data_IF_513837528567
#
_entry.id   IF_513837528567
#
_cell.length_a   1.000
_cell.length_b   1.000
_cell.length_c   1.000
_cell.angle_alpha   90.00
_cell.angle_beta   90.00
_cell.angle_gamma   90.00
#
_symmetry.space_group_name_H-M   'P 1'
#
loop_
_entity.id
_entity.type
_entity.pdbx_description
1 polymer ?
#
# COMPACT_ATOMS: atom_id res chain seq x y z
N UNK A 1 -1.00 -5.35 24.54
CA UNK A 1 0.28 -5.03 24.06
C UNK A 1 0.57 -6.49 24.34
N UNK A 2 0.51 -7.18 25.53
CA UNK A 2 0.92 -8.39 25.91
C UNK A 2 0.51 -9.41 25.15
N UNK A 3 -0.82 -9.58 25.03
CA UNK A 3 -1.91 -10.40 24.24
C UNK A 3 -1.05 -10.44 23.04
N UNK A 4 -1.01 -9.51 22.13
CA UNK A 4 -1.18 -9.36 20.66
C UNK A 4 0.48 -10.13 20.70
N UNK A 5 1.43 -9.86 21.63
CA UNK A 5 3.28 -10.17 21.70
C UNK A 5 3.28 -11.74 21.98
N UNK A 6 1.70 -12.35 22.85
CA UNK A 6 2.19 -13.70 23.17
C UNK A 6 1.43 -14.36 21.74
N UNK A 7 0.55 -13.45 21.68
CA UNK A 7 -0.09 -14.69 19.86
C UNK A 7 1.01 -14.46 18.46
N UNK A 8 1.79 -13.16 18.78
CA UNK A 8 3.04 -13.57 17.67
C UNK A 8 4.07 -14.78 18.21
N UNK A 9 4.25 -14.39 18.89
CA UNK A 9 5.32 -15.75 19.43
C UNK A 9 4.42 -17.18 19.42
N UNK A 10 3.66 -17.05 20.06
CA UNK A 10 2.76 -18.59 19.68
C UNK A 10 2.84 -18.98 17.81
N UNK A 11 2.31 -18.01 17.39
CA UNK A 11 2.32 -17.87 15.68
C UNK A 11 3.92 -18.07 15.22
N UNK A 12 5.06 -17.41 15.37
CA UNK A 12 6.26 -17.66 15.17
C UNK A 12 6.48 -19.68 15.94
N UNK A 13 6.08 -19.98 16.82
CA UNK A 13 6.04 -21.21 17.13
C UNK A 13 5.78 -22.38 16.28
N UNK A 14 4.46 -21.71 15.85
CA UNK A 14 3.87 -22.93 15.22
C UNK A 14 3.29 -22.93 13.64
N UNK A 15 4.72 -21.56 13.17
CA UNK A 15 4.47 -21.17 11.65
C UNK A 15 4.73 -22.52 10.57
N UNK A 16 5.67 -23.36 10.77
CA UNK A 16 5.86 -24.33 9.99
C UNK A 16 6.98 -23.79 8.78
N UNK A 17 6.16 -23.93 7.39
CA UNK A 17 6.73 -23.28 6.78
C UNK A 17 6.41 -22.01 6.04
N UNK A 18 5.08 -21.63 7.29
CA UNK A 18 4.74 -20.37 7.05
C UNK A 18 5.71 -19.14 7.37
N UNK A 19 5.99 -18.18 6.55
CA UNK A 19 6.22 -16.99 7.59
C UNK A 19 4.94 -16.12 8.71
N UNK A 20 5.81 -15.83 9.22
CA UNK A 20 5.48 -14.45 10.30
C UNK A 20 6.18 -13.23 10.34
N UNK A 21 5.36 -12.54 9.91
CA UNK A 21 5.69 -11.00 10.01
C UNK A 21 5.18 -9.99 10.92
N UNK A 22 5.64 -8.78 11.43
CA UNK A 22 4.92 -8.12 12.00
C UNK A 22 5.46 -6.90 11.44
N UNK A 23 3.94 -5.96 11.62
CA UNK A 23 4.23 -4.18 10.46
C UNK A 23 3.52 -3.10 11.92
N UNK A 24 4.83 -2.48 11.30
CA UNK A 24 4.15 -0.96 12.00
C UNK A 24 4.38 0.06 11.33
N UNK A 25 3.28 0.95 11.72
CA UNK A 25 2.77 2.64 11.18
C UNK A 25 3.86 3.24 11.81
N UNK A 26 5.03 3.68 11.56
CA UNK A 26 6.01 4.78 11.80
C UNK A 26 5.47 6.41 11.61
N UNK A 27 5.19 7.08 13.26
CA UNK A 27 4.64 7.79 13.29
C UNK A 27 5.90 8.82 14.00
N UNK A 28 6.03 10.40 14.18
CA UNK A 28 7.18 11.18 15.32
C UNK A 28 6.63 10.64 16.24
N UNK A 29 5.74 9.96 17.03
CA UNK A 29 5.55 9.94 18.34
C UNK A 29 6.66 8.15 18.66
N UNK A 30 6.36 7.34 17.76
CA UNK A 30 6.93 6.13 17.97
C UNK A 30 7.96 5.83 17.51
N UNK A 31 8.84 6.53 16.48
CA UNK A 31 10.14 6.49 15.77
C UNK A 31 11.01 5.58 16.25
N UNK A 32 11.35 6.04 17.59
CA UNK A 32 12.94 5.58 18.65
C UNK A 32 12.55 4.73 19.73
N UNK A 33 11.27 3.95 19.28
CA UNK A 33 10.66 2.80 19.59
C UNK A 33 10.94 1.44 18.57
N UNK A 34 11.54 1.86 17.60
CA UNK A 34 11.19 0.96 16.24
C UNK A 34 12.82 0.10 16.42
N UNK A 35 13.92 0.29 17.16
CA UNK A 35 14.91 -0.34 17.32
C UNK A 35 14.47 -1.67 18.63
N UNK A 36 13.48 -1.06 19.97
CA UNK A 36 13.19 -2.07 20.34
C UNK A 36 12.14 -3.15 19.89
N UNK A 37 11.46 -2.71 19.05
CA UNK A 37 10.26 -3.46 18.00
C UNK A 37 10.74 -4.64 17.43
N UNK A 38 12.32 -3.80 16.65
CA UNK A 38 13.07 -4.75 16.24
C UNK A 38 13.62 -5.70 16.80
N UNK A 39 13.97 -5.54 17.90
CA UNK A 39 14.76 -6.56 18.78
C UNK A 39 13.54 -7.75 19.11
N UNK A 40 12.21 -7.29 19.77
CA UNK A 40 10.80 -8.13 20.16
C UNK A 40 11.05 -8.64 19.30
N UNK A 41 10.73 -8.15 17.71
CA UNK A 41 10.02 -9.02 17.01
C UNK A 41 10.99 -10.64 16.51
N UNK A 42 12.13 -9.97 16.29
CA UNK A 42 13.54 -11.08 16.26
C UNK A 42 13.26 -12.19 17.57
N UNK A 43 13.46 -11.44 18.65
CA UNK A 43 13.45 -12.89 19.54
C UNK A 43 12.50 -13.40 20.27
N UNK A 44 10.70 -12.87 19.15
CA UNK A 44 9.70 -13.88 19.12
C UNK A 44 9.85 -14.76 18.43
N UNK A 45 10.60 -14.43 17.03
CA UNK A 45 10.89 -15.67 15.98
C UNK A 45 10.45 -15.31 14.95
N UNK A 46 9.50 -14.39 14.73
CA UNK A 46 8.85 -13.46 13.44
C UNK A 46 10.42 -13.94 11.83
N UNK A 47 9.49 -13.37 11.08
CA UNK A 47 10.16 -13.60 10.04
C UNK A 47 10.96 -12.47 9.34
N UNK A 48 10.21 -11.43 9.60
CA UNK A 48 10.45 -10.19 9.38
C UNK A 48 10.00 -8.62 9.87
N UNK A 49 9.91 -7.90 10.34
CA UNK A 49 9.46 -6.38 10.29
C UNK A 49 9.68 -5.67 9.30
N UNK A 50 8.16 -5.17 9.22
CA UNK A 50 7.63 -4.22 8.09
C UNK A 50 7.71 -2.69 8.34
N UNK A 51 8.73 -2.02 8.77
CA UNK A 51 8.25 -0.28 9.38
C UNK A 51 7.77 0.62 7.88
N UNK A 52 6.46 0.83 7.92
CA UNK A 52 5.68 1.61 7.04
C UNK A 52 5.25 3.16 7.28
N UNK A 53 5.78 3.54 6.50
CA UNK A 53 5.00 5.41 6.47
C UNK A 53 3.27 5.10 7.25
N UNK A 54 3.30 6.48 7.95
CA UNK A 54 1.67 6.40 7.61
C UNK A 54 1.23 7.16 6.02
N UNK A 55 0.49 7.12 6.04
CA UNK A 55 -0.32 7.17 4.91
C UNK A 55 -2.06 7.60 4.80
N UNK A 56 -2.06 8.34 4.70
CA UNK A 56 -3.32 9.39 4.61
C UNK A 56 -4.28 8.92 3.54
N UNK A 57 -5.76 8.80 4.30
CA UNK A 57 -6.53 8.31 3.57
C UNK A 57 -7.53 9.50 2.64
N UNK A 58 -8.32 9.21 1.70
CA UNK A 58 -8.78 10.25 1.14
C UNK A 58 -9.48 10.86 2.16
N UNK A 59 -10.43 10.15 3.01
CA UNK A 59 -12.23 10.17 3.75
C UNK A 59 -11.30 10.29 5.26
N UNK A 60 -10.11 10.62 5.50
CA UNK A 60 -9.67 10.55 6.92
C UNK A 60 -10.13 11.78 7.34
N UNK A 61 -11.03 11.92 8.72
CA UNK A 61 -11.30 12.72 9.43
C UNK A 61 -10.40 13.62 9.59
N UNK A 62 -9.14 13.02 10.55
CA UNK A 62 -7.65 13.98 10.80
C UNK A 62 -6.67 13.62 9.58
N UNK A 63 -6.09 14.83 9.45
CA UNK A 63 -4.93 15.19 8.34
C UNK A 63 -4.31 15.14 9.13
N UNK A 64 -2.74 14.39 8.81
CA UNK A 64 -1.91 14.57 9.29
C UNK A 64 -0.78 14.64 8.54
N UNK A 65 0.36 15.64 8.29
CA UNK A 65 1.23 16.36 7.55
C UNK A 65 2.43 15.64 8.49
N UNK A 66 3.10 14.55 7.88
CA UNK A 66 4.45 13.85 8.86
C UNK A 66 5.41 14.09 8.19
N UNK A 67 6.06 14.89 8.75
CA UNK A 67 7.68 14.87 8.09
C UNK A 67 8.78 13.69 8.24
N UNK A 68 9.03 13.19 7.59
CA UNK A 68 10.15 11.66 7.86
C UNK A 68 11.71 12.55 7.58
N UNK A 69 12.16 13.32 7.36
CA UNK A 69 13.80 13.61 6.90
C UNK A 69 14.13 13.35 8.36
N UNK A 70 13.61 13.83 9.51
CA UNK A 70 14.52 13.54 10.35
C UNK A 70 14.85 12.18 11.32
N UNK A 71 13.69 11.32 10.86
CA UNK A 71 13.93 9.81 11.21
C UNK A 71 14.12 8.74 10.18
N UNK A 72 14.41 9.61 8.86
CA UNK A 72 14.71 8.40 7.68
C UNK A 72 16.32 8.15 8.16
N UNK A 73 17.14 8.89 8.64
CA UNK A 73 18.50 8.33 9.24
C UNK A 73 18.48 7.54 10.19
N UNK A 74 17.60 7.80 11.12
CA UNK A 74 17.94 6.50 11.91
C UNK A 74 16.93 5.49 11.46
N UNK A 75 15.97 5.59 10.53
CA UNK A 75 15.22 4.19 10.19
C UNK A 75 15.89 3.26 9.77
N UNK A 76 16.79 4.14 8.78
CA UNK A 76 18.14 3.57 7.41
C UNK A 76 18.85 2.48 8.46
N UNK A 77 19.45 2.56 9.63
CA UNK A 77 20.34 1.97 10.15
C UNK A 77 19.49 0.90 10.51
N UNK A 78 18.23 0.63 11.05
CA UNK A 78 17.65 -0.84 11.43
C UNK A 78 17.82 -2.11 10.51
N UNK A 79 17.56 -2.00 9.44
CA UNK A 79 18.03 -3.35 8.85
C UNK A 79 19.51 -3.63 9.07
N UNK A 80 20.55 -2.31 9.35
CA UNK A 80 21.88 -2.66 9.15
C UNK A 80 22.09 -3.80 10.43
N UNK A 81 21.66 -3.37 11.28
CA UNK A 81 21.47 -3.38 12.73
C UNK A 81 20.90 -4.81 13.16
N UNK A 82 19.98 -5.53 12.15
CA UNK A 82 18.76 -5.99 12.74
C UNK A 82 19.14 -7.96 11.52
N UNK A 83 18.95 -7.52 10.38
CA UNK A 83 19.09 -8.27 9.35
C UNK A 83 20.25 -9.70 9.60
N UNK A 84 19.45 -10.60 9.29
CA UNK A 84 20.39 -12.00 9.50
C UNK A 84 19.34 -12.87 8.65
N UNK A 85 19.96 -14.12 8.70
CA UNK A 85 19.65 -14.90 7.39
C UNK A 85 18.18 -15.54 8.02
N UNK A 86 17.52 -15.62 9.34
CA UNK A 86 16.36 -15.70 9.76
C UNK A 86 15.80 -14.68 10.42
N UNK A 87 15.72 -13.32 9.86
CA UNK A 87 15.16 -12.15 10.62
C UNK A 87 15.56 -11.03 9.42
N UNK A 88 14.27 -10.56 8.87
CA UNK A 88 14.51 -8.92 8.71
C UNK A 88 14.00 -7.68 8.74
N UNK A 89 14.14 -6.53 8.78
CA UNK A 89 13.76 -5.33 8.90
C UNK A 89 13.37 -4.54 8.15
N UNK A 90 12.07 -4.60 6.84
CA UNK A 90 12.15 -3.78 5.74
C UNK A 90 11.40 -2.41 5.89
N UNK A 91 12.30 -1.85 6.04
CA UNK A 91 12.21 -0.36 6.04
C UNK A 91 11.65 0.07 4.37
N UNK A 92 10.37 0.62 4.39
CA UNK A 92 9.57 1.22 3.22
C UNK A 92 9.95 2.87 2.65
N UNK A 93 11.07 3.13 2.45
CA UNK A 93 11.98 4.50 2.50
C UNK A 93 11.22 4.67 0.86
N UNK A 94 10.73 4.26 0.08
CA UNK A 94 10.26 4.46 -0.93
C UNK A 94 8.63 4.84 -1.02
N UNK A 95 8.20 4.31 -0.27
CA UNK A 95 7.09 4.93 0.24
C UNK A 95 6.42 6.30 0.89
N UNK A 96 7.79 6.20 1.53
CA UNK A 96 7.60 8.17 2.12
C UNK A 96 8.04 9.19 0.89
N UNK A 97 8.86 8.72 -0.03
CA UNK A 97 9.15 9.70 -1.25
C UNK A 97 7.85 10.23 -1.69
N UNK A 98 6.76 8.53 -2.48
CA UNK A 98 6.03 9.22 -2.67
C UNK A 98 5.26 10.06 -2.18
N UNK A 99 5.07 9.91 -0.56
CA UNK A 99 3.93 10.89 -0.13
C UNK A 99 4.15 12.25 -0.10
N UNK A 100 5.85 12.53 -0.54
CA UNK A 100 6.35 14.05 -0.53
C UNK A 100 6.16 14.31 -1.82
N UNK A 101 5.90 13.63 -2.97
CA UNK A 101 5.84 13.97 -4.19
C UNK A 101 4.78 14.03 -5.52
N UNK A 102 4.40 15.06 -6.49
CA UNK A 102 3.39 15.10 -6.82
C UNK A 102 3.12 13.96 -7.97
N UNK A 103 1.98 13.30 -8.25
CA UNK A 103 1.73 12.20 -9.52
C UNK A 103 2.48 12.85 -10.57
N UNK A 104 3.50 11.99 -11.17
CA UNK A 104 4.02 12.10 -12.90
C UNK A 104 3.32 11.84 -13.84
N UNK A 105 2.30 11.95 -13.99
CA UNK A 105 1.37 11.44 -14.72
C UNK A 105 -0.24 12.12 -14.84
N UNK A 106 -0.81 12.53 -15.66
CA UNK A 106 -2.16 13.46 -15.81
C UNK A 106 -3.29 12.25 -15.55
N UNK A 107 -3.59 11.00 -15.81
CA UNK A 107 -4.23 10.17 -15.47
C UNK A 107 -4.18 8.85 -14.90
N UNK A 108 -4.93 8.46 -14.16
CA UNK A 108 -5.11 6.98 -13.64
C UNK A 108 -5.47 6.02 -14.60
N UNK A 109 -4.52 5.12 -15.29
CA UNK A 109 -4.51 4.10 -16.08
C UNK A 109 -5.20 2.66 -15.59
N UNK A 110 -3.99 2.79 -14.42
CA UNK A 110 -4.35 1.43 -13.53
C UNK A 110 -6.08 1.13 -12.74
N UNK A 111 -7.00 2.01 -12.79
CA UNK A 111 -7.94 1.83 -12.61
C UNK A 111 -8.67 2.27 -13.59
N UNK A 112 -10.01 1.30 -14.32
CA UNK A 112 -10.66 0.30 -13.23
C UNK A 112 -9.58 -1.46 -14.26
N UNK A 113 -8.42 -1.18 -14.58
CA UNK A 113 -8.39 -2.12 -15.72
C UNK A 113 -7.10 -3.31 -14.49
N UNK A 114 -6.23 -3.10 -14.02
CA UNK A 114 -5.83 -3.91 -13.68
C UNK A 114 -5.77 -4.40 -12.26
N UNK A 115 -6.76 -3.66 -11.34
CA UNK A 115 -7.14 -4.72 -9.80
C UNK A 115 -8.58 -3.99 -9.51
N UNK A 116 -9.10 -4.78 -8.89
CA UNK A 116 -10.06 -3.88 -7.68
C UNK A 116 -9.76 -4.82 -6.56
N UNK A 117 -10.75 -4.47 -5.90
CA UNK A 117 -10.97 -4.49 -4.10
C UNK A 117 -12.26 -4.63 -4.10
N UNK A 118 -12.62 -6.10 -3.39
CA UNK A 118 -13.88 -6.87 -2.96
C UNK A 118 -14.11 -6.22 -1.25
N UNK A 119 -15.09 -5.72 -0.79
CA UNK A 119 -15.45 -5.72 0.32
C UNK A 119 -15.86 -6.61 1.25
N UNK A 120 -16.14 -6.72 2.71
CA UNK A 120 -16.75 -8.14 3.64
C UNK A 120 -18.52 -7.97 2.98
N UNK A 121 -18.84 -7.49 2.43
CA UNK A 121 -20.78 -6.79 2.21
C UNK A 121 -20.41 -7.30 0.48
N UNK A 122 -19.51 -7.82 0.01
CA UNK A 122 -19.68 -8.57 -1.75
C UNK A 122 -19.36 -7.14 -2.59
N UNK A 123 -19.52 -5.76 -1.81
CA UNK A 123 -19.17 -4.87 -2.81
C UNK A 123 -17.91 -4.89 -3.59
N UNK A 124 -17.10 -4.86 -5.05
CA UNK A 124 -16.36 -4.56 -5.76
C UNK A 124 -16.05 -3.37 -6.29
N UNK A 125 -15.13 -2.90 -5.62
CA UNK A 125 -14.70 -1.36 -6.25
C UNK A 125 -13.47 -1.61 -6.71
N UNK A 126 -13.22 -0.60 -8.06
CA UNK A 126 -11.87 -0.28 -9.05
C UNK A 126 -10.79 0.10 -8.21
N UNK A 127 -10.89 1.25 -7.13
CA UNK A 127 -9.72 1.87 -6.39
C UNK A 127 -10.20 1.73 -4.88
N UNK A 128 -9.18 0.94 -4.35
CA UNK A 128 -8.81 1.02 -2.40
C UNK A 128 -8.74 2.63 -1.73
N UNK A 129 -8.35 3.57 -2.90
CA UNK A 129 -8.66 4.95 -2.45
C UNK A 129 -9.48 5.88 -1.99
N UNK A 130 -11.37 4.93 -2.60
CA UNK A 130 -12.22 6.03 -2.98
C UNK A 130 -12.97 4.10 -2.77
N UNK A 131 -12.91 3.19 -1.62
CA UNK A 131 -14.22 2.24 -1.29
C UNK A 131 -15.30 3.13 -0.68
N UNK A 132 -15.58 4.62 -0.53
CA UNK A 132 -16.55 5.01 0.07
C UNK A 132 -17.18 5.90 -0.63
N UNK A 133 -16.69 5.68 -2.02
CA UNK A 133 -17.29 6.76 -2.96
C UNK A 133 -17.87 5.35 -4.53
N UNK A 134 -19.42 5.71 -4.24
CA UNK A 134 -20.22 4.58 -4.86
C UNK A 134 -19.97 5.00 -6.29
N UNK A 135 -19.40 5.72 -7.16
CA UNK A 135 -18.61 6.03 -8.21
C UNK A 135 -17.57 5.25 -8.49
N UNK A 136 -16.85 4.48 -7.67
CA UNK A 136 -15.74 3.97 -7.84
C UNK A 136 -16.60 2.42 -7.50
N UNK A 137 -18.16 1.99 -7.32
CA UNK A 137 -17.90 0.63 -6.87
C UNK A 137 -17.93 0.32 -8.26
N UNK A 138 -18.09 -0.86 -8.60
CA UNK A 138 -18.52 -2.09 -10.24
C UNK A 138 -19.32 -3.09 -9.72
N UNK A 139 -19.56 -3.12 -8.95
CA UNK A 139 -20.59 -4.59 -8.74
C UNK A 139 -20.93 -5.33 -7.28
N UNK A 140 -21.10 -6.31 -7.00
CA UNK A 140 -21.09 -6.65 -5.90
C UNK A 140 -21.25 -8.58 -6.16
N UNK A 141 -20.51 -9.05 -5.72
CA UNK A 141 -20.05 -10.33 -5.63
C UNK A 141 -21.48 -11.65 -5.22
N UNK A 142 -22.22 -11.13 -4.51
CA UNK A 142 -23.44 -11.83 -3.53
C UNK A 142 -24.76 -11.60 -5.10
N UNK A 143 -24.49 -10.78 -5.93
CA UNK A 143 -25.73 -10.96 -7.34
C UNK A 143 -24.76 -11.48 -7.80
N UNK A 144 -23.82 -11.10 -8.55
CA UNK A 144 -23.35 -11.36 -9.96
C UNK A 144 -21.79 -12.11 -9.96
N UNK A 145 -21.69 -12.46 -10.34
CA UNK A 145 -20.18 -13.22 -10.84
C UNK A 145 -19.11 -12.30 -10.95
N UNK A 146 -17.74 -12.72 -10.55
CA UNK A 146 -16.70 -11.80 -11.29
C UNK A 146 -16.71 -11.47 -12.66
N UNK A 147 -17.10 -12.27 -13.57
CA UNK A 147 -16.67 -11.99 -14.66
C UNK A 147 -17.98 -11.23 -15.19
N UNK A 148 -18.99 -10.91 -14.64
CA UNK A 148 -20.13 -10.20 -15.36
C UNK A 148 -20.36 -8.69 -14.39
N UNK A 149 -19.45 -8.77 -13.29
CA UNK A 149 -18.78 -7.56 -12.83
C UNK A 149 -17.48 -6.70 -13.74
N UNK A 150 -16.64 -7.50 -14.41
CA UNK A 150 -15.62 -7.24 -15.04
C UNK A 150 -16.09 -6.72 -16.51
N UNK A 151 -16.70 -7.56 -16.84
CA UNK A 151 -16.92 -6.95 -18.29
C UNK A 151 -18.60 -6.36 -18.48
N UNK A 152 -18.67 -5.95 -17.00
CA UNK A 152 -20.49 -5.22 -16.99
C UNK A 152 -20.24 -3.93 -17.21
N UNK A 153 -21.28 -3.37 -16.72
CA UNK A 153 -21.81 -1.66 -17.04
C UNK A 153 -21.05 -1.16 -15.57
N UNK A 154 -21.14 -0.92 -14.94
CA UNK A 154 -20.67 -0.54 -13.57
C UNK A 154 -18.84 -0.56 -14.04
N UNK A 155 -18.24 -1.18 -14.39
CA UNK A 155 -17.05 -0.99 -15.00
C UNK A 155 -16.57 0.10 -16.01
N UNK A 156 -17.38 -0.08 -17.10
CA UNK A 156 -17.35 1.12 -18.04
C UNK A 156 -17.70 1.95 -17.99
N UNK A 157 -18.35 2.15 -17.16
CA UNK A 157 -18.78 3.71 -16.13
C UNK A 157 -17.72 4.66 -15.63
N UNK A 158 -17.25 3.61 -14.58
CA UNK A 158 -16.11 3.83 -14.05
C UNK A 158 -14.98 4.16 -14.82
N UNK A 159 -14.44 3.43 -16.26
CA UNK A 159 -13.74 3.86 -16.78
C UNK A 159 -13.51 4.86 -17.15
N UNK A 160 -15.04 5.54 -17.70
CA UNK A 160 -15.56 7.22 -18.50
C UNK A 160 -15.00 7.82 -17.42
N UNK A 161 -15.41 7.85 -16.08
CA UNK A 161 -15.26 8.75 -14.63
C UNK A 161 -13.65 9.03 -15.17
N UNK A 162 -12.85 8.00 -15.13
CA UNK A 162 -11.30 7.71 -15.45
C UNK A 162 -11.11 8.89 -15.74
N UNK A 163 -11.38 9.04 -17.16
CA UNK A 163 -11.31 9.56 -18.12
C UNK A 163 -10.78 11.47 -17.87
N UNK A 164 -11.71 11.63 -16.78
CA UNK A 164 -12.45 12.54 -16.82
C UNK A 164 -11.69 13.58 -15.25
N UNK A 165 -11.05 12.51 -14.34
CA UNK A 165 -11.08 12.66 -13.00
C UNK A 165 -9.77 13.31 -12.92
N UNK A 166 -9.84 14.24 -12.13
CA UNK A 166 -8.56 15.39 -11.54
C UNK A 166 -7.82 14.38 -10.74
N UNK A 167 -6.55 14.01 -11.22
CA UNK A 167 -5.69 13.11 -10.17
C UNK A 167 -5.09 13.70 -8.96
N UNK A 168 -5.25 15.10 -8.85
CA UNK A 168 -4.81 16.07 -7.76
C UNK A 168 -5.60 15.85 -6.74
N UNK A 169 -6.91 15.05 -7.23
CA UNK A 169 -8.03 14.51 -5.35
C UNK A 169 -7.64 13.16 -5.20
N UNK A 170 -6.66 12.58 -5.67
CA UNK A 170 -6.32 11.26 -5.47
C UNK A 170 -5.40 11.30 -4.35
N UNK A 171 -4.89 10.51 -3.31
CA UNK A 171 -3.87 10.23 -2.08
C UNK A 171 -2.61 9.99 -2.95
N UNK A 172 -1.38 10.58 -3.05
CA UNK A 172 -0.34 11.01 -3.38
C UNK A 172 0.78 9.17 -3.30
N UNK A 173 0.27 8.44 -2.04
CA UNK A 173 1.08 7.24 -1.83
C UNK A 173 0.17 6.17 -2.48
N UNK A 174 0.06 6.56 -3.61
CA UNK A 174 -0.73 4.98 -4.26
C UNK A 174 -0.33 3.65 -4.71
N UNK A 175 -0.73 2.84 -4.18
CA UNK A 175 -0.63 1.29 -4.38
C UNK A 175 0.09 1.21 -6.28
N UNK A 176 -0.74 1.79 -6.83
CA UNK A 176 -0.45 1.86 -8.53
C UNK A 176 -0.21 2.73 -8.82
N UNK A 177 0.97 3.71 -8.02
CA UNK A 177 2.09 4.54 -8.29
C UNK A 177 2.35 3.83 -9.52
N UNK A 178 3.57 2.83 -9.48
CA UNK A 178 4.32 2.44 -10.52
C UNK A 178 3.87 2.41 -11.37
N UNK A 179 2.26 1.07 -11.60
CA UNK A 179 1.86 0.83 -12.68
C UNK A 179 1.32 2.25 -13.61
N UNK A 180 0.74 2.98 -12.82
CA UNK A 180 0.29 4.06 -13.67
C UNK A 180 1.23 5.24 -14.45
N UNK A 181 2.74 5.28 -13.69
CA UNK A 181 3.72 6.26 -14.43
C UNK A 181 4.49 4.77 -15.60
N UNK A 182 4.54 4.42 -15.68
CA UNK A 182 4.65 2.61 -17.05
C UNK A 182 3.60 3.07 -17.52
N UNK A 183 2.11 3.38 -17.59
CA UNK A 183 1.35 3.14 -18.45
C UNK A 183 1.03 4.32 -19.09
N UNK A 184 1.64 5.22 -18.59
CA UNK A 184 1.68 6.68 -18.64
C UNK A 184 2.90 6.69 -19.89
N UNK A 185 4.09 6.55 -19.51
CA UNK A 185 5.34 6.24 -20.40
C UNK A 185 4.93 5.43 -21.68
N UNK A 186 4.29 4.73 -21.17
CA UNK A 186 3.83 3.49 -22.81
C UNK A 186 2.67 4.56 -23.76
N UNK A 187 1.80 5.33 -23.04
CA UNK A 187 0.84 6.27 -23.95
C UNK A 187 1.54 7.36 -24.33
N UNK A 188 2.63 8.21 -23.54
CA UNK A 188 2.86 8.80 -24.40
C UNK A 188 4.18 8.97 -24.92
N UNK A 189 4.88 7.39 -25.14
CA UNK A 189 5.78 6.80 -25.43
C UNK A 189 7.07 7.47 -25.00
N UNK A 190 8.19 5.69 -25.14
CA UNK A 190 9.27 5.83 -24.38
C UNK A 190 10.55 6.61 -24.99
N UNK A 191 11.20 7.61 -24.73
CA UNK A 191 12.17 7.50 -25.75
C UNK A 191 13.45 6.41 -25.69
N UNK A 192 13.54 5.90 -26.82
CA UNK A 192 14.40 5.09 -27.96
C UNK A 192 13.51 3.37 -27.10
N UNK A 193 12.08 3.66 -27.64
CA UNK A 193 11.53 1.80 -27.63
C UNK A 193 12.42 0.84 -28.51
N UNK A 194 12.34 1.85 -29.34
CA UNK A 194 13.19 0.74 -30.73
C UNK A 194 14.67 -0.31 -30.20
N UNK A 195 15.09 0.49 -29.13
CA UNK A 195 16.32 -0.12 -28.89
C UNK A 195 16.14 -1.19 -27.81
N UNK A 196 15.42 -2.34 -27.40
CA UNK A 196 15.05 -3.18 -26.47
C UNK A 196 15.40 -4.45 -27.36
#
# INVERSE_FOLDING_TARGET
WDIVWRNIQNAAKRKGSCAVGVQCVVLPENYLEMDNLSRLSRDAGADYLVLKPYSQGTFSLVKRNINYERMQTYLKTLPLSYNSDSFEVIYRANAIQQESEAHHYDKCRATPNLWVYSMADGRVFSCSAHLLDDRFCIGNLNTQSFQEIWEGEGRRKNWELMQSFDIKQCRLNCRMNGANIYLDQLANGIPHQAFI
#
